data_IF_918408435825
#
_entry.id   IF_918408435825
#
_cell.length_a   1.000
_cell.length_b   1.000
_cell.length_c   1.000
_cell.angle_alpha   90.00
_cell.angle_beta   90.00
_cell.angle_gamma   90.00
#
_symmetry.space_group_name_H-M   'P 1'
#
loop_
_entity.id
_entity.type
_entity.pdbx_description
1 polymer ?
#
# COMPACT_ATOMS: atom_id res chain seq x y z
N UNK A 1 -5.45 -27.75 -5.26
CA UNK A 1 -5.53 -27.68 -3.63
C UNK A 1 -5.14 -26.51 -3.30
N UNK A 2 -4.58 -25.43 -3.95
CA UNK A 2 -3.80 -24.34 -4.14
C UNK A 2 -3.68 -22.78 -3.45
N UNK A 3 -4.87 -22.48 -3.13
CA UNK A 3 -5.16 -20.96 -2.59
C UNK A 3 -5.56 -21.27 -0.91
N UNK A 4 -4.75 -21.14 0.04
CA UNK A 4 -4.80 -21.27 1.36
C UNK A 4 -5.35 -19.80 1.66
N UNK A 5 -6.99 -19.49 2.14
CA UNK A 5 -7.39 -18.03 2.98
C UNK A 5 -7.42 -18.54 4.02
N UNK A 6 -7.83 -19.30 5.00
CA UNK A 6 -8.29 -19.66 5.81
C UNK A 6 -9.52 -19.54 6.69
N UNK A 7 -10.00 -18.44 7.20
CA UNK A 7 -11.13 -17.52 7.54
C UNK A 7 -11.52 -16.81 6.62
N UNK A 8 -10.53 -15.97 5.71
CA UNK A 8 -10.57 -14.99 4.71
C UNK A 8 -11.20 -15.52 3.58
N UNK A 9 -11.94 -14.45 2.99
CA UNK A 9 -12.75 -14.41 1.72
C UNK A 9 -11.61 -15.03 0.38
N UNK A 10 -10.53 -14.19 0.45
CA UNK A 10 -9.74 -13.85 -0.79
C UNK A 10 -8.24 -14.22 -0.29
N UNK A 11 -7.49 -15.40 -0.84
CA UNK A 11 -5.92 -15.61 -1.31
C UNK A 11 -5.13 -14.06 -0.63
N UNK A 12 -5.85 -13.25 -1.66
CA UNK A 12 -4.76 -12.47 -1.71
C UNK A 12 -5.10 -11.38 -0.07
N UNK A 13 -6.02 -11.34 -0.13
CA UNK A 13 -6.10 -10.75 1.81
C UNK A 13 -5.44 -11.07 2.62
N UNK A 14 -5.72 -12.88 2.34
CA UNK A 14 -4.65 -13.94 3.35
C UNK A 14 -3.36 -13.72 3.08
N UNK A 15 -2.69 -13.83 2.19
CA UNK A 15 -1.53 -13.39 1.89
C UNK A 15 -1.25 -11.74 2.46
N UNK A 16 -1.70 -10.75 2.23
CA UNK A 16 -1.91 -9.72 2.61
C UNK A 16 -1.54 -9.42 4.48
N UNK A 17 -2.76 -10.16 5.11
CA UNK A 17 -2.59 -10.02 6.17
C UNK A 17 -1.07 -11.09 6.43
N UNK A 18 -0.92 -12.01 5.87
CA UNK A 18 0.39 -12.74 6.94
C UNK A 18 1.87 -11.86 6.44
N UNK A 19 1.75 -11.35 5.23
CA UNK A 19 3.07 -10.34 5.41
C UNK A 19 2.88 -9.03 6.25
N UNK A 20 1.82 -9.00 6.26
CA UNK A 20 1.78 -7.40 7.76
C UNK A 20 2.01 -8.20 8.72
N UNK A 21 1.89 -9.46 9.02
CA UNK A 21 2.27 -9.85 10.54
C UNK A 21 3.25 -10.55 10.45
N UNK A 22 4.21 -10.67 9.29
CA UNK A 22 5.63 -11.06 9.67
C UNK A 22 6.41 -9.95 10.08
N UNK A 23 5.76 -8.70 8.98
CA UNK A 23 6.57 -7.22 9.39
C UNK A 23 6.50 -6.90 11.14
N UNK A 24 5.27 -7.26 11.43
CA UNK A 24 5.23 -6.44 12.59
C UNK A 24 6.26 -7.54 13.65
N UNK A 25 5.98 -8.48 13.59
CA UNK A 25 6.77 -9.79 13.83
C UNK A 25 8.15 -9.03 14.08
N UNK A 26 8.63 -8.85 12.54
CA UNK A 26 10.12 -8.31 12.78
C UNK A 26 10.30 -7.19 13.16
N UNK A 27 9.54 -6.41 13.19
CA UNK A 27 10.38 -4.50 14.02
C UNK A 27 9.69 -4.84 15.36
N UNK A 28 8.82 -4.72 15.69
CA UNK A 28 7.90 -4.71 16.74
C UNK A 28 7.68 -5.44 18.17
N UNK A 29 7.96 -6.88 17.93
CA UNK A 29 8.05 -8.10 18.40
C UNK A 29 9.22 -8.31 19.18
N UNK A 30 10.58 -7.61 19.43
CA UNK A 30 11.39 -7.55 20.50
C UNK A 30 11.22 -8.30 21.87
N UNK A 31 9.89 -7.30 22.59
CA UNK A 31 9.68 -8.14 23.62
C UNK A 31 8.94 -9.13 24.21
N UNK A 32 8.62 -10.28 23.28
CA UNK A 32 8.02 -11.44 23.38
C UNK A 32 9.23 -12.35 22.97
N UNK A 33 8.99 -13.76 23.91
CA UNK A 33 10.22 -14.50 23.54
C UNK A 33 10.52 -15.11 21.97
N UNK A 34 12.15 -15.41 22.23
CA UNK A 34 12.48 -15.82 20.64
C UNK A 34 11.76 -17.00 20.16
N UNK A 35 11.44 -18.08 20.91
CA UNK A 35 10.59 -19.20 20.53
C UNK A 35 9.58 -18.90 19.98
N UNK A 36 8.42 -18.02 20.46
CA UNK A 36 7.25 -17.70 20.48
C UNK A 36 7.69 -16.83 18.86
N UNK A 37 8.00 -15.62 19.17
CA UNK A 37 8.59 -15.08 17.76
C UNK A 37 8.93 -16.38 16.73
N UNK A 38 9.54 -16.66 16.98
CA UNK A 38 9.83 -17.47 15.73
C UNK A 38 9.30 -18.47 15.23
N UNK A 39 8.36 -19.07 16.40
CA UNK A 39 7.35 -19.91 15.53
C UNK A 39 6.14 -19.48 15.29
N UNK A 40 6.19 -17.75 15.56
CA UNK A 40 4.97 -16.86 14.65
C UNK A 40 5.37 -16.44 13.23
N UNK A 41 6.68 -16.66 13.24
CA UNK A 41 7.09 -15.84 11.89
C UNK A 41 7.48 -17.37 11.20
N UNK A 42 7.62 -18.04 11.35
CA UNK A 42 7.64 -19.57 10.61
C UNK A 42 6.33 -19.98 10.08
N UNK A 43 5.40 -19.98 10.80
CA UNK A 43 3.98 -19.97 10.34
C UNK A 43 3.26 -19.04 9.80
N UNK A 44 3.69 -18.05 9.48
CA UNK A 44 3.42 -16.68 9.52
C UNK A 44 3.52 -17.32 7.19
N UNK A 45 5.19 -17.11 7.67
CA UNK A 45 5.89 -17.49 6.25
C UNK A 45 5.30 -18.78 5.58
N UNK A 46 4.91 -19.86 5.99
CA UNK A 46 4.71 -20.68 5.52
C UNK A 46 3.55 -20.74 4.90
N UNK A 47 2.31 -20.05 6.09
CA UNK A 47 0.78 -19.75 5.39
C UNK A 47 0.84 -18.90 4.11
N UNK A 48 2.07 -17.66 4.38
CA UNK A 48 2.09 -16.99 2.80
C UNK A 48 2.83 -17.61 1.86
N UNK A 49 3.29 -18.60 1.92
CA UNK A 49 3.97 -18.88 0.84
C UNK A 49 2.64 -20.21 -0.03
N UNK A 50 2.06 -20.71 1.13
CA UNK A 50 0.74 -21.60 0.31
C UNK A 50 -0.67 -20.78 -0.01
N UNK A 51 -0.62 -19.18 0.54
CA UNK A 51 -1.69 -18.56 -0.12
C UNK A 51 -1.49 -18.24 -1.55
N UNK A 52 -0.03 -18.35 -2.30
CA UNK A 52 0.32 -18.09 -3.69
C UNK A 52 0.12 -16.58 -4.05
N UNK A 53 -0.38 -15.73 -2.61
CA UNK A 53 -0.51 -14.27 -3.33
C UNK A 53 0.53 -13.77 -3.96
N UNK A 54 0.63 -13.54 -5.09
CA UNK A 54 2.21 -12.90 -6.23
C UNK A 54 2.81 -11.75 -5.40
N UNK A 55 1.31 -10.74 -5.50
CA UNK A 55 1.60 -9.36 -4.25
C UNK A 55 2.37 -9.25 -3.17
N UNK A 56 1.81 -10.16 -2.22
CA UNK A 56 2.75 -9.91 -1.05
C UNK A 56 3.61 -11.01 -0.86
N UNK A 57 3.82 -11.80 -1.76
CA UNK A 57 5.08 -12.60 -1.42
C UNK A 57 5.92 -11.68 -1.92
N UNK A 58 5.69 -10.96 -3.08
CA UNK A 58 6.74 -10.27 -3.98
C UNK A 58 7.16 -8.87 -3.35
N UNK A 59 6.50 -8.18 -2.54
CA UNK A 59 6.60 -7.08 -1.69
C UNK A 59 7.34 -7.29 -0.25
N UNK A 60 7.18 -8.84 0.36
CA UNK A 60 7.89 -9.01 1.21
C UNK A 60 8.88 -8.22 2.01
N UNK A 61 10.23 -9.15 0.69
CA UNK A 61 11.19 -8.85 0.80
C UNK A 61 11.68 -7.14 0.45
N UNK A 62 11.28 -6.69 -0.76
CA UNK A 62 11.37 -5.35 -0.83
C UNK A 62 11.23 -4.47 0.26
N UNK A 63 10.15 -4.54 0.86
CA UNK A 63 9.69 -3.53 2.13
C UNK A 63 9.87 -3.96 3.56
N UNK A 64 10.66 -5.68 4.10
CA UNK A 64 11.63 -5.66 4.96
C UNK A 64 12.64 -4.90 5.10
N UNK A 65 13.59 -4.98 3.73
CA UNK A 65 14.96 -4.35 3.21
C UNK A 65 14.64 -3.18 3.24
N UNK A 66 13.61 -2.30 3.49
CA UNK A 66 13.75 -0.92 2.98
C UNK A 66 12.91 -0.40 4.66
N UNK A 67 12.33 -1.30 5.01
CA UNK A 67 12.05 -1.33 6.91
C UNK A 67 13.33 -1.22 7.49
N UNK A 68 14.30 -2.30 7.29
CA UNK A 68 15.60 -2.47 8.34
C UNK A 68 16.48 -1.49 7.71
N UNK A 69 16.78 -1.26 6.25
CA UNK A 69 17.82 0.32 6.05
C UNK A 69 17.51 1.56 6.86
N UNK A 70 16.02 1.80 7.52
CA UNK A 70 15.32 2.55 7.95
C UNK A 70 15.66 2.61 9.99
N UNK A 71 16.37 1.56 10.39
CA UNK A 71 16.90 1.24 12.17
C UNK A 71 17.89 2.06 12.13
N UNK A 72 19.23 1.89 11.39
CA UNK A 72 20.76 3.20 11.37
C UNK A 72 19.95 4.83 11.20
N UNK A 73 18.99 4.57 10.49
CA UNK A 73 18.26 6.15 9.85
C UNK A 73 18.85 7.02 11.22
N UNK A 74 19.43 8.51 10.24
CA UNK A 74 19.50 9.78 10.93
C UNK A 74 18.69 10.86 10.19
N UNK A 75 18.09 11.52 10.59
CA UNK A 75 17.50 12.46 9.99
C UNK A 75 18.35 13.54 9.37
N UNK A 76 19.83 13.67 9.55
CA UNK A 76 20.85 14.20 8.86
C UNK A 76 20.89 13.98 7.37
N UNK A 77 20.28 12.54 7.62
CA UNK A 77 20.30 11.78 6.27
C UNK A 77 19.14 12.07 5.12
N UNK A 78 18.05 12.96 5.80
CA UNK A 78 17.17 13.17 4.76
C UNK A 78 16.76 13.01 3.72
N UNK A 79 17.81 14.44 3.26
CA UNK A 79 17.92 14.94 1.92
C UNK A 79 18.84 13.38 1.20
N UNK A 80 19.35 12.73 1.11
CA UNK A 80 20.23 11.57 0.73
C UNK A 80 18.86 10.60 0.94
N UNK A 81 18.11 10.23 1.64
CA UNK A 81 17.12 9.41 1.44
C UNK A 81 16.12 9.33 0.61
N UNK A 82 15.78 10.79 0.56
CA UNK A 82 15.01 11.64 -0.18
C UNK A 82 15.25 11.41 -1.66
N UNK A 83 16.48 11.92 -1.53
CA UNK A 83 16.88 11.72 -3.26
C UNK A 83 17.29 10.01 -3.78
N UNK A 84 17.61 9.33 -2.87
CA UNK A 84 18.08 8.24 -3.08
C UNK A 84 16.27 7.28 -3.83
N UNK A 85 14.99 7.61 -2.73
CA UNK A 85 14.05 6.87 -3.36
C UNK A 85 13.36 7.63 -4.19
N UNK A 86 13.78 8.89 -4.40
CA UNK A 86 13.30 9.56 -6.09
C UNK A 86 13.97 9.05 -7.10
N UNK A 87 15.28 8.62 -7.10
CA UNK A 87 16.40 7.81 -8.06
C UNK A 87 16.04 6.60 -8.53
N UNK A 88 15.49 5.81 -6.85
CA UNK A 88 14.97 4.44 -7.33
C UNK A 88 13.29 4.69 -8.19
N UNK A 89 12.60 5.29 -7.68
CA UNK A 89 11.37 5.45 -8.06
C UNK A 89 11.66 6.02 -9.89
N UNK A 90 12.43 6.18 -10.28
CA UNK A 90 12.94 7.08 -11.28
C UNK A 90 13.55 5.73 -12.28
N UNK A 91 14.64 5.13 -11.84
CA UNK A 91 14.83 3.92 -12.07
C UNK A 91 14.06 3.46 -12.15
N UNK A 92 13.18 2.60 -11.27
CA UNK A 92 11.74 1.70 -11.83
C UNK A 92 11.00 1.99 -13.44
N UNK A 93 10.83 3.56 -13.14
CA UNK A 93 9.61 4.04 -14.17
C UNK A 93 10.70 4.12 -15.54
N UNK A 94 11.76 4.28 -15.28
CA UNK A 94 13.27 3.90 -17.04
C UNK A 94 13.42 2.48 -17.11
N UNK A 95 13.58 1.40 -16.45
CA UNK A 95 13.49 0.49 -16.57
C UNK A 95 12.33 -0.20 -17.19
N UNK A 96 11.00 0.13 -16.83
CA UNK A 96 10.09 -0.37 -16.90
C UNK A 96 9.50 0.49 -18.33
N UNK A 97 9.81 1.40 -18.74
CA UNK A 97 9.46 2.24 -19.87
C UNK A 97 10.39 1.57 -21.39
N UNK A 98 11.53 1.40 -20.59
CA UNK A 98 12.93 0.73 -21.94
C UNK A 98 12.05 -0.98 -21.99
N UNK A 99 12.09 -1.94 -21.37
CA UNK A 99 11.34 -3.27 -20.86
C UNK A 99 9.94 -3.60 -21.72
N UNK A 100 9.06 -2.14 -21.66
CA UNK A 100 8.08 -2.32 -21.88
C UNK A 100 7.20 -2.77 -23.15
N UNK A 101 8.43 -3.11 -23.86
CA UNK A 101 7.43 -3.95 -25.35
C UNK A 101 8.09 -5.37 -25.02
N UNK A 102 8.95 -5.58 -24.70
CA UNK A 102 9.36 -7.11 -23.93
C UNK A 102 8.86 -7.93 -22.65
N UNK A 103 8.02 -7.07 -21.67
CA UNK A 103 6.88 -7.70 -20.76
C UNK A 103 5.45 -7.31 -20.63
N UNK A 104 5.68 -6.87 -22.38
CA UNK A 104 4.02 -6.54 -23.01
C UNK A 104 3.14 -8.07 -22.92
N UNK A 105 3.81 -8.94 -23.89
CA UNK A 105 3.46 -10.51 -23.79
C UNK A 105 2.91 -10.79 -22.68
N UNK A 106 3.95 -10.95 -21.70
CA UNK A 106 3.50 -11.24 -20.49
C UNK A 106 2.68 -10.57 -19.52
N UNK A 107 2.20 -9.34 -19.79
CA UNK A 107 1.05 -8.57 -19.34
C UNK A 107 0.29 -9.04 -19.81
N UNK A 108 0.02 -9.57 -21.02
CA UNK A 108 -1.29 -9.61 -21.75
C UNK A 108 -1.29 -11.03 -21.32
N UNK A 109 -0.82 -12.19 -20.91
CA UNK A 109 -1.32 -13.31 -20.82
C UNK A 109 -2.20 -13.41 -19.55
N UNK A 110 -3.10 -14.14 -20.15
CA UNK A 110 -4.24 -14.11 -19.53
C UNK A 110 -4.11 -14.68 -18.09
N UNK A 111 -3.30 -14.99 -17.72
CA UNK A 111 -2.86 -15.65 -16.11
C UNK A 111 -1.90 -14.93 -15.23
N UNK A 112 -1.33 -14.31 -15.82
CA UNK A 112 -0.28 -12.99 -14.94
C UNK A 112 -1.08 -12.12 -14.45
N UNK A 113 -2.27 -11.27 -15.17
CA UNK A 113 -2.68 -10.02 -14.40
C UNK A 113 -4.00 -10.07 -14.20
N UNK A 114 -4.25 -11.41 -14.15
CA UNK A 114 -5.78 -11.59 -13.83
C UNK A 114 -7.22 -11.05 -14.80
N UNK A 115 -6.69 -10.43 -15.89
CA UNK A 115 -7.45 -9.88 -16.68
C UNK A 115 -7.86 -8.50 -16.43
N UNK A 116 -6.27 -7.57 -15.79
CA UNK A 116 -6.97 -6.59 -15.69
C UNK A 116 -6.59 -5.48 -16.51
N UNK A 117 -5.36 -6.40 -17.35
CA UNK A 117 -5.32 -5.11 -18.74
C UNK A 117 -6.73 -4.80 -19.55
N UNK A 118 -7.88 -6.15 -19.18
CA UNK A 118 -8.88 -5.39 -20.03
C UNK A 118 -9.88 -4.61 -19.23
N UNK A 119 -9.33 -4.18 -17.87
CA UNK A 119 -9.98 -3.60 -16.90
C UNK A 119 -9.80 -1.76 -17.35
N UNK A 120 -8.43 -1.90 -17.11
CA UNK A 120 -7.96 -0.56 -16.49
C UNK A 120 -8.02 0.37 -18.18
N UNK A 121 -8.15 0.03 -19.21
CA UNK A 121 -8.59 0.74 -20.44
C UNK A 121 -9.80 1.70 -19.88
N UNK A 122 -10.91 0.80 -19.62
CA UNK A 122 -12.20 1.50 -19.55
C UNK A 122 -12.17 2.64 -18.15
N UNK A 123 -11.64 2.19 -16.92
CA UNK A 123 -11.33 3.32 -15.93
C UNK A 123 -10.54 4.57 -16.45
N UNK A 124 -9.32 4.30 -17.30
CA UNK A 124 -8.77 5.20 -18.28
C UNK A 124 -10.09 6.12 -19.01
N UNK A 125 -10.34 5.56 -19.38
CA UNK A 125 -11.27 6.12 -20.52
C UNK A 125 -12.23 7.05 -19.69
N UNK A 126 -12.89 6.35 -18.74
CA UNK A 126 -14.05 7.27 -18.29
C UNK A 126 -13.19 8.46 -17.17
N UNK A 127 -11.77 8.60 -16.32
CA UNK A 127 -11.96 9.23 -15.96
C UNK A 127 -11.04 10.63 -17.28
N UNK A 128 -10.25 10.35 -17.93
CA UNK A 128 -10.85 10.92 -19.16
C UNK A 128 -11.73 11.87 -19.30
N UNK A 129 -12.62 11.42 -19.40
CA UNK A 129 -14.11 12.31 -19.38
C UNK A 129 -14.68 12.95 -18.37
N UNK A 130 -14.50 12.43 -17.21
CA UNK A 130 -14.64 12.95 -15.83
C UNK A 130 -13.87 13.37 -15.09
N UNK A 131 -12.29 13.86 -15.72
CA UNK A 131 -11.09 13.47 -14.64
C UNK A 131 -11.31 14.54 -13.33
N UNK A 132 -11.87 15.64 -13.49
CA UNK A 132 -12.25 16.33 -12.31
C UNK A 132 -12.58 15.97 -10.66
N UNK A 133 -14.08 15.45 -10.87
CA UNK A 133 -14.77 14.87 -9.73
C UNK A 133 -14.98 13.42 -9.98
N UNK A 134 -14.85 12.97 -11.02
CA UNK A 134 -14.89 11.24 -11.17
C UNK A 134 -16.35 10.47 -10.95
N UNK A 135 -16.65 9.74 -10.41
CA UNK A 135 -18.03 8.99 -10.55
C UNK A 135 -18.68 9.38 -9.05
N UNK A 136 -17.88 9.79 -8.28
CA UNK A 136 -18.07 10.14 -6.59
C UNK A 136 -17.39 8.37 -5.89
N UNK A 137 -17.89 8.61 -4.89
CA UNK A 137 -17.20 7.47 -3.98
C UNK A 137 -18.41 6.11 -3.95
N UNK A 138 -17.71 5.28 -4.08
CA UNK A 138 -18.68 3.77 -4.65
C UNK A 138 -19.12 3.56 -5.47
N UNK A 139 -19.37 5.01 -6.12
CA UNK A 139 -20.58 4.81 -7.54
C UNK A 139 -20.05 4.65 -8.79
N UNK A 140 -18.75 4.55 -9.27
CA UNK A 140 -18.22 3.82 -9.97
C UNK A 140 -18.78 2.27 -10.23
N UNK A 141 -18.62 1.89 -9.03
CA UNK A 141 -18.89 -0.03 -8.98
C UNK A 141 -19.89 -0.27 -8.62
N UNK A 142 -20.30 0.33 -7.34
CA UNK A 142 -21.64 -0.02 -7.00
C UNK A 142 -23.37 0.38 -6.82
N UNK A 143 -23.41 0.80 -8.51
CA UNK A 143 -25.05 1.39 -8.42
C UNK A 143 -25.51 0.59 -8.89
N UNK A 144 -25.35 -0.81 -9.64
CA UNK A 144 -25.99 -1.39 -10.47
C UNK A 144 -26.20 -1.08 -11.93
N UNK A 145 -27.36 -1.36 -12.12
CA UNK A 145 -27.25 -0.84 -14.02
C UNK A 145 -27.09 0.12 -14.14
N UNK A 146 -26.76 1.64 -13.46
CA UNK A 146 -26.44 2.68 -13.65
C UNK A 146 -24.63 2.85 -13.25
N UNK A 147 -24.03 1.70 -13.26
CA UNK A 147 -22.70 1.67 -12.80
C UNK A 147 -22.05 2.69 -14.54
N UNK A 148 -21.00 3.68 -14.29
CA UNK A 148 -20.85 4.34 -15.48
C UNK A 148 -19.57 2.74 -16.60
N UNK A 149 -19.45 1.80 -15.74
CA UNK A 149 -18.67 0.50 -16.83
C UNK A 149 -19.12 0.16 -17.67
N UNK A 150 -20.59 -0.23 -17.81
CA UNK A 150 -21.79 -0.39 -18.60
C UNK A 150 -21.26 0.12 -20.05
N UNK A 151 -20.74 1.42 -20.14
CA UNK A 151 -20.97 2.25 -21.19
C UNK A 151 -19.66 1.49 -21.97
N UNK A 152 -18.10 1.83 -21.35
CA UNK A 152 -16.68 1.46 -21.89
C UNK A 152 -16.61 0.22 -22.09
N UNK A 153 -17.44 -1.05 -21.86
CA UNK A 153 -17.52 -2.35 -21.95
C UNK A 153 -18.89 -3.31 -21.71
N UNK A 154 -18.72 -3.83 -22.63
CA UNK A 154 -20.17 -5.20 -22.27
C UNK A 154 -19.43 -6.51 -22.12
N UNK A 155 -18.07 -6.94 -21.53
CA UNK A 155 -17.09 -8.09 -21.49
C UNK A 155 -17.45 -8.51 -20.06
N UNK A 156 -16.78 -9.63 -19.34
CA UNK A 156 -17.20 -9.82 -17.88
C UNK A 156 -16.46 -8.77 -17.03
N UNK A 157 -15.92 -8.28 -17.22
CA UNK A 157 -15.27 -6.39 -16.56
C UNK A 157 -16.47 -5.82 -15.87
N UNK A 158 -17.73 -6.20 -16.75
CA UNK A 158 -19.19 -5.23 -15.89
C UNK A 158 -19.36 -6.00 -14.45
N UNK A 159 -18.65 -7.55 -14.53
CA UNK A 159 -19.09 -8.27 -13.35
C UNK A 159 -18.24 -8.07 -12.13
N UNK A 160 -17.14 -7.28 -12.68
CA UNK A 160 -16.41 -7.43 -11.19
C UNK A 160 -16.24 -5.84 -10.28
N UNK A 161 -16.19 -5.83 -9.14
CA UNK A 161 -16.47 -5.06 -8.50
C UNK A 161 -15.40 -4.33 -8.18
N UNK A 162 -13.83 -3.90 -8.56
CA UNK A 162 -13.32 -3.04 -8.52
C UNK A 162 -12.10 -3.56 -9.69
N UNK A 163 -11.30 -2.34 -9.81
CA UNK A 163 -10.19 -2.31 -11.20
C UNK A 163 -9.21 -3.15 -10.52
N UNK A 164 -8.82 -4.06 -9.39
CA UNK A 164 -8.00 -4.42 -8.62
C UNK A 164 -6.02 -3.54 -8.49
N UNK A 165 -6.68 -1.98 -8.66
CA UNK A 165 -5.86 -0.80 -8.77
C UNK A 165 -6.23 -0.23 -7.93
N UNK A 166 -6.18 0.16 -6.50
CA UNK A 166 -6.74 1.38 -6.00
C UNK A 166 -6.71 2.43 -6.54
N UNK A 167 -5.39 3.36 -6.99
CA UNK A 167 -5.31 4.01 -7.23
C UNK A 167 -5.69 4.27 -8.99
N UNK A 168 -6.12 3.45 -9.79
CA UNK A 168 -7.04 3.69 -10.51
C UNK A 168 -8.47 3.66 -10.45
N UNK A 169 -8.58 3.31 -9.58
CA UNK A 169 -9.88 2.95 -8.63
C UNK A 169 -10.50 4.70 -8.00
N UNK A 170 -9.73 5.04 -7.05
CA UNK A 170 -9.92 6.20 -6.46
C UNK A 170 -9.81 7.73 -7.65
N UNK A 171 -8.94 7.23 -8.51
CA UNK A 171 -8.76 8.06 -10.27
C UNK A 171 -10.08 8.21 -10.70
N UNK A 172 -10.97 6.97 -10.80
CA UNK A 172 -11.89 7.14 -11.51
C UNK A 172 -13.25 7.46 -10.64
N UNK A 173 -13.42 7.42 -9.64
CA UNK A 173 -13.97 7.61 -8.58
C UNK A 173 -14.35 9.18 -7.66
N UNK A 174 -12.74 9.47 -7.52
CA UNK A 174 -12.61 10.99 -6.64
C UNK A 174 -11.96 11.82 -7.73
N UNK A 175 -11.75 11.51 -9.00
CA UNK A 175 -11.08 12.01 -9.95
C UNK A 175 -9.60 12.77 -9.63
N UNK A 176 -8.68 13.63 -10.77
CA UNK A 176 -7.68 13.65 -9.75
C UNK A 176 -7.68 14.64 -8.36
N UNK A 177 -8.14 15.64 -8.24
CA UNK A 177 -7.88 16.54 -6.57
C UNK A 177 -8.10 15.18 -6.14
N UNK A 178 -9.40 14.65 -6.11
CA UNK A 178 -9.16 13.56 -4.69
C UNK A 178 -8.50 12.59 -4.97
N UNK A 179 -8.26 11.52 -5.80
CA UNK A 179 -6.64 11.15 -5.86
C UNK A 179 -5.68 11.73 -5.39
N UNK A 180 -5.13 12.89 -5.57
CA UNK A 180 -3.91 13.87 -5.17
C UNK A 180 -3.95 14.06 -3.45
N UNK A 181 -5.59 14.09 -2.73
CA UNK A 181 -5.40 14.46 -1.70
C UNK A 181 -5.78 13.14 -1.06
N UNK A 182 -6.12 11.59 -1.04
CA UNK A 182 -5.85 10.49 -0.59
C UNK A 182 -4.74 10.53 -0.59
N UNK A 183 -4.02 10.14 -1.77
CA UNK A 183 -1.88 9.94 -1.99
C UNK A 183 -1.44 10.78 -0.79
N UNK A 184 -1.74 12.50 -1.06
CA UNK A 184 -0.90 13.22 -0.29
C UNK A 184 -1.33 13.22 1.25
N UNK A 185 -2.23 13.01 1.87
CA UNK A 185 -2.82 12.84 3.44
C UNK A 185 -2.89 10.84 3.94
N UNK A 186 -2.58 10.44 2.88
CA UNK A 186 -2.08 8.65 3.46
C UNK A 186 -1.27 8.29 3.23
N UNK A 187 -0.47 8.44 2.81
CA UNK A 187 1.32 8.00 1.84
C UNK A 187 2.12 9.26 2.77
N UNK A 188 2.12 10.16 1.22
CA UNK A 188 3.06 11.28 1.21
C UNK A 188 3.37 12.44 2.62
N UNK A 189 2.32 12.72 3.30
CA UNK A 189 2.39 13.16 4.48
C UNK A 189 2.95 12.69 5.77
N UNK A 190 2.49 11.09 5.85
CA UNK A 190 2.73 10.58 7.28
C UNK A 190 4.14 9.76 6.84
N UNK A 191 4.42 9.45 5.42
CA UNK A 191 6.04 9.03 5.08
C UNK A 191 7.39 10.29 5.50
N UNK A 192 6.85 11.71 5.07
CA UNK A 192 7.73 12.69 5.47
C UNK A 192 7.72 13.10 6.38
N UNK A 193 6.39 12.97 7.01
CA UNK A 193 6.80 13.14 9.23
C UNK A 193 7.20 12.23 9.76
N UNK A 194 7.57 10.22 9.06
CA UNK A 194 8.59 9.36 9.61
C UNK A 194 10.09 9.99 9.48
N UNK A 195 10.26 10.26 7.80
CA UNK A 195 11.60 10.77 7.65
C UNK A 195 12.22 12.03 8.30
N UNK A 196 11.27 13.23 8.76
CA UNK A 196 11.01 14.18 9.19
C UNK A 196 11.76 14.12 10.66
N UNK A 197 10.63 12.74 11.81
CA UNK A 197 10.35 13.46 13.71
C UNK A 197 11.80 12.55 13.91
N UNK A 198 12.46 13.82 15.02
CA UNK A 198 13.40 13.06 15.77
C UNK A 198 12.97 12.61 17.17
N UNK A 199 13.83 11.34 17.60
CA UNK A 199 13.29 10.96 18.58
C UNK A 199 12.43 9.86 19.00
N UNK A 200 11.94 9.66 17.30
CA UNK A 200 10.77 8.14 17.27
C UNK A 200 12.11 7.01 17.59
N UNK A 201 11.32 5.74 18.38
CA UNK A 201 11.78 4.88 18.74
C UNK A 201 12.09 4.06 16.95
N UNK A 202 13.63 3.76 16.87
CA UNK A 202 13.89 3.43 15.25
C UNK A 202 13.25 1.98 14.93
N UNK A 203 12.69 1.24 15.61
CA UNK A 203 12.23 -0.08 15.33
C UNK A 203 10.96 0.55 15.13
N UNK A 204 9.91 0.96 15.55
CA UNK A 204 8.76 1.40 15.36
C UNK A 204 8.69 2.53 13.66
N UNK A 205 9.79 3.38 14.06
CA UNK A 205 10.07 4.49 12.46
C UNK A 205 9.56 3.49 11.50
N UNK A 206 10.75 2.35 11.79
CA UNK A 206 11.06 1.26 10.50
C UNK A 206 9.69 0.06 10.12
N UNK A 207 8.98 0.32 10.75
CA UNK A 207 7.06 -0.86 11.09
C UNK A 207 6.39 -0.01 10.29
N UNK A 208 6.59 1.38 10.71
CA UNK A 208 5.64 2.49 10.61
C UNK A 208 5.74 2.48 9.01
N UNK A 209 7.03 2.57 8.42
CA UNK A 209 7.52 2.97 7.02
C UNK A 209 7.72 1.87 6.06
N UNK A 210 7.68 0.49 6.79
CA UNK A 210 7.16 -1.49 6.33
C UNK A 210 6.11 -0.87 5.75
N UNK A 211 5.16 -0.24 6.86
CA UNK A 211 3.49 -0.92 6.41
C UNK A 211 3.12 0.40 5.66
N UNK A 212 3.51 1.55 5.76
CA UNK A 212 3.33 2.34 4.52
C UNK A 212 3.83 2.09 2.87
N UNK A 213 4.77 1.49 3.07
CA UNK A 213 5.40 1.33 1.39
C UNK A 213 4.65 -0.21 1.00
N UNK A 214 4.26 -0.78 2.31
CA UNK A 214 3.45 -2.18 2.13
C UNK A 214 2.03 -1.94 1.75
N UNK A 215 1.22 -0.84 2.60
CA UNK A 215 -0.04 -0.84 1.55
C UNK A 215 0.31 0.06 1.09
N UNK A 216 1.13 0.82 0.39
CA UNK A 216 1.02 2.12 -1.35
C UNK A 216 1.35 0.59 -2.24
N UNK A 217 2.40 0.18 -2.11
CA UNK A 217 2.65 -1.42 -2.97
C UNK A 217 1.72 -2.03 -3.16
N UNK A 218 1.06 -2.47 -2.38
CA UNK A 218 0.02 -3.46 -2.19
C UNK A 218 -1.18 -2.17 -2.96
N UNK A 219 -1.43 -1.71 -3.03
CA UNK A 219 -2.74 -0.90 -4.18
C UNK A 219 -2.56 -0.68 -4.91
N UNK A 220 -1.13 -0.84 -5.90
CA UNK A 220 -0.83 -1.00 -7.31
C UNK A 220 -1.72 -2.39 -7.65
N UNK A 221 -1.36 -3.27 -6.95
CA UNK A 221 -2.27 -4.72 -7.77
C UNK A 221 -3.42 -4.95 -6.90
N UNK A 222 -3.90 -4.44 -6.05
CA UNK A 222 -5.28 -4.67 -5.12
C UNK A 222 -5.65 -3.88 -4.65
N UNK A 223 -7.46 -2.86 -4.89
CA UNK A 223 -8.04 -2.05 -4.73
C UNK A 223 -8.67 -1.88 -3.01
N UNK A 224 -7.51 -1.38 -2.23
CA UNK A 224 -7.81 -1.48 -0.95
C UNK A 224 -7.68 0.14 0.11
N UNK A 225 -7.25 0.94 -0.51
CA UNK A 225 -7.04 2.07 0.22
C UNK A 225 -8.45 2.81 -0.34
N UNK A 226 -9.04 3.17 0.70
CA UNK A 226 -10.59 3.98 1.19
C UNK A 226 -11.57 2.59 0.88
N UNK A 227 -11.37 1.85 0.66
CA UNK A 227 -12.35 0.77 0.40
C UNK A 227 -12.85 0.32 1.56
N UNK A 228 -13.90 0.09 1.82
CA UNK A 228 -14.74 -0.72 3.13
C UNK A 228 -14.85 -1.70 3.92
N UNK A 229 -14.61 -2.42 3.66
CA UNK A 229 -14.29 -3.65 3.44
C UNK A 229 -12.81 -4.35 3.56
N UNK A 230 -12.03 -3.41 3.18
CA UNK A 230 -10.43 -3.95 2.91
C UNK A 230 -9.44 -3.89 4.46
N UNK A 231 -9.19 -5.22 4.78
CA UNK A 231 -8.42 -5.10 6.03
C UNK A 231 -7.26 -4.07 5.78
N UNK A 232 -6.69 -4.20 4.91
CA UNK A 232 -5.11 -3.14 4.61
C UNK A 232 -5.83 -1.94 4.31
N UNK A 233 -6.47 -1.29 4.39
CA UNK A 233 -7.68 0.06 4.78
C UNK A 233 -7.39 0.27 5.99
N UNK A 234 -7.50 -0.54 6.75
CA UNK A 234 -7.59 -0.34 8.67
C UNK A 234 -6.22 -0.39 8.90
N UNK A 235 -4.93 -1.22 8.52
CA UNK A 235 -3.52 -1.56 9.14
C UNK A 235 -3.12 0.04 8.41
N UNK A 236 -3.59 0.35 7.21
CA UNK A 236 -3.09 1.99 6.99
C UNK A 236 -3.72 2.98 7.71
N UNK A 237 -5.22 3.60 7.73
CA UNK A 237 -5.17 4.34 8.69
C UNK A 237 -4.32 4.05 10.27
N UNK A 238 -4.43 3.34 10.94
CA UNK A 238 -3.65 3.01 12.00
C UNK A 238 -2.65 3.45 11.93
N UNK A 239 -1.89 3.19 11.05
CA UNK A 239 -0.51 3.46 10.67
C UNK A 239 -0.60 4.90 10.87
N UNK A 240 -1.24 5.46 9.87
CA UNK A 240 -0.92 7.17 9.50
C UNK A 240 -1.87 7.70 11.24
N UNK A 241 -2.47 6.99 11.60
CA UNK A 241 -2.88 7.74 13.33
C UNK A 241 -1.68 7.66 13.97
N UNK A 242 -1.03 6.37 13.82
CA UNK A 242 0.25 6.06 14.94
C UNK A 242 1.89 7.25 14.09
N UNK A 243 1.40 7.13 13.36
CA UNK A 243 2.25 8.61 12.65
C UNK A 243 1.92 9.84 13.59
N UNK A 244 0.75 10.23 13.41
CA UNK A 244 0.20 11.34 13.68
C UNK A 244 0.22 11.52 15.11
N UNK A 245 0.06 10.18 16.38
CA UNK A 245 0.60 10.47 17.89
C UNK A 245 1.31 10.74 17.53
N UNK A 246 3.01 9.93 17.35
CA UNK A 246 4.17 10.39 17.50
C UNK A 246 4.30 11.51 17.30
N UNK A 247 3.61 12.29 16.43
CA UNK A 247 3.86 13.88 15.80
C UNK A 247 3.71 14.68 17.19
N UNK A 248 2.11 14.74 17.62
CA UNK A 248 1.58 15.42 18.35
C UNK A 248 2.42 14.83 20.06
N UNK A 249 2.71 13.99 20.22
CA UNK A 249 3.95 13.73 22.09
C UNK A 249 4.71 14.58 21.44
N UNK A 250 5.61 14.74 20.44
CA UNK A 250 6.84 15.33 20.17
C UNK A 250 6.52 17.04 20.47
N UNK A 251 5.51 17.86 20.03
CA UNK A 251 5.25 18.76 20.17
C UNK A 251 4.95 19.32 21.61
N UNK A 252 4.48 18.38 22.14
CA UNK A 252 3.59 18.80 23.76
C UNK A 252 5.31 18.33 24.55
N UNK A 253 6.33 17.70 24.07
CA UNK A 253 7.34 17.45 25.20
C UNK A 253 8.45 18.70 24.55
N UNK A 254 8.40 19.40 23.24
CA UNK A 254 8.93 20.95 23.13
C UNK A 254 8.44 21.94 24.05
N UNK A 255 7.02 22.07 24.15
CA UNK A 255 6.16 22.73 24.75
C UNK A 255 7.22 23.21 26.21
N UNK A 256 6.50 21.67 26.87
CA UNK A 256 6.76 21.03 27.89
C UNK A 256 8.51 21.62 28.81
N UNK A 257 9.48 21.11 27.33
CA UNK A 257 11.27 21.75 27.68
C UNK A 257 10.92 23.28 27.88
N UNK A 258 10.15 24.04 26.82
CA UNK A 258 10.02 25.77 26.66
C UNK A 258 9.60 25.76 28.06
N UNK A 259 9.00 25.66 28.68
CA UNK A 259 8.23 25.78 29.63
C UNK A 259 8.71 26.18 30.93
N UNK A 260 10.09 25.12 31.36
CA UNK A 260 10.68 24.97 32.29
C UNK A 260 12.04 25.95 31.91
N UNK A 261 12.23 26.73 31.06
CA UNK A 261 13.59 27.72 30.67
C UNK A 261 12.84 28.94 31.13
N UNK A 262 12.14 29.39 30.61
CA UNK A 262 10.90 30.84 31.62
C UNK A 262 10.48 30.60 33.01
#
# INVERSE_FOLDING_TARGET
>A
MDNWRGVLIEKNIAGAISAITIILFIFDAGHIRLAVRALVLSVAFVFLYFTKSKTSLGLLGPVTVAGWLLLPYRIDYKLLVSIGIVMSCLGIVLVGYIYLTDLMPYLQADDTLTGRVLIWPALVSYWQENWILGAGFGSFWDIGSDSPIYRYTASWVTQVGNGHNGYLDLMAQLGTPGIFLAVSSLLIIPFSKLLSLRGIDPCARSLYVAMLIFCAAHNLNESSMLDRDSPMNIILFVTVALVWRQSALRLGRADQEASRIT
#
